data_IF_730795829159
#
_entry.id   IF_730795829159
#
_cell.length_a   1.000
_cell.length_b   1.000
_cell.length_c   1.000
_cell.angle_alpha   90.00
_cell.angle_beta   90.00
_cell.angle_gamma   90.00
#
_symmetry.space_group_name_H-M   'P 1'
#
loop_
_entity.id
_entity.type
_entity.pdbx_description
1 polymer ?
#
# COMPACT_ATOMS: atom_id res chain seq x y z
N UNK A 1 -62.49 -11.88 7.78
CA UNK A 1 -62.72 -12.36 6.58
C UNK A 1 -61.95 -12.74 5.70
N UNK A 2 -61.45 -13.40 4.88
CA UNK A 2 -60.51 -14.03 4.10
C UNK A 2 -60.54 -13.37 2.83
N UNK A 3 -59.19 -13.34 1.96
CA UNK A 3 -59.08 -13.52 0.70
C UNK A 3 -57.85 -12.92 0.16
N UNK A 4 -56.47 -13.22 -0.23
CA UNK A 4 -56.06 -14.54 -0.87
C UNK A 4 -55.51 -13.60 -2.05
N UNK A 5 -54.61 -13.19 -2.98
CA UNK A 5 -53.85 -13.98 -4.01
C UNK A 5 -52.65 -13.86 -4.26
N UNK A 6 -51.52 -14.74 -4.14
CA UNK A 6 -50.61 -15.06 -5.01
C UNK A 6 -50.62 -15.51 -6.04
N UNK A 7 -49.91 -15.71 -7.05
CA UNK A 7 -49.57 -16.77 -7.75
C UNK A 7 -47.97 -17.17 -7.19
N UNK A 8 -47.80 -18.56 -7.27
CA UNK A 8 -46.17 -19.29 -7.16
C UNK A 8 -45.92 -19.95 -9.17
N UNK A 9 -45.21 -20.57 -8.93
CA UNK A 9 -44.50 -21.48 -9.54
C UNK A 9 -43.38 -21.07 -11.13
N UNK A 10 -42.37 -21.43 -11.25
CA UNK A 10 -41.88 -22.55 -11.05
C UNK A 10 -41.56 -23.20 -12.35
N UNK A 11 -40.45 -23.86 -13.09
CA UNK A 11 -38.83 -23.79 -12.75
C UNK A 11 -38.23 -24.25 -14.19
N UNK A 12 -37.08 -23.68 -14.45
CA UNK A 12 -36.30 -24.08 -15.65
C UNK A 12 -35.07 -24.51 -15.72
N UNK A 13 -34.82 -26.12 -16.54
CA UNK A 13 -34.14 -27.26 -16.12
C UNK A 13 -32.65 -27.35 -16.28
N UNK A 14 -32.12 -28.16 -15.73
CA UNK A 14 -30.79 -28.96 -16.32
C UNK A 14 -30.73 -29.29 -17.25
N UNK A 15 -29.19 -28.66 -17.82
CA UNK A 15 -29.08 -29.62 -19.25
C UNK A 15 -27.54 -29.75 -18.85
N UNK A 16 -27.35 -31.57 -18.55
CA UNK A 16 -26.23 -32.30 -18.49
C UNK A 16 -26.02 -32.88 -19.95
N UNK A 17 -24.97 -33.41 -20.36
CA UNK A 17 -24.60 -34.10 -21.43
C UNK A 17 -24.58 -33.73 -22.65
N UNK A 18 -22.89 -33.52 -23.46
CA UNK A 18 -22.09 -34.92 -23.93
C UNK A 18 -20.78 -34.10 -24.25
N UNK A 19 -19.90 -35.24 -23.81
CA UNK A 19 -18.65 -35.50 -24.11
C UNK A 19 -18.50 -36.41 -25.43
N UNK A 20 -17.74 -37.12 -25.71
CA UNK A 20 -16.15 -36.57 -26.32
C UNK A 20 -15.15 -37.48 -27.69
N UNK A 21 -14.78 -37.13 -28.26
CA UNK A 21 -14.31 -38.07 -28.92
C UNK A 21 -12.61 -37.67 -29.32
N UNK A 22 -12.04 -38.29 -28.59
CA UNK A 22 -11.08 -39.05 -29.50
C UNK A 22 -9.73 -39.29 -30.14
N UNK A 23 -8.54 -39.46 -30.16
CA UNK A 23 -8.14 -40.87 -29.93
C UNK A 23 -7.27 -40.47 -31.55
N UNK A 24 -6.25 -40.69 -31.63
CA UNK A 24 -5.41 -41.52 -32.62
C UNK A 24 -3.74 -42.17 -31.37
N UNK A 25 -3.89 -43.20 -30.84
CA UNK A 25 -3.13 -44.13 -31.49
C UNK A 25 -1.74 -44.19 -31.57
N UNK A 26 -1.00 -44.50 -30.73
CA UNK A 26 -0.23 -46.10 -30.92
C UNK A 26 0.24 -46.48 -31.98
N UNK A 27 1.48 -46.38 -32.08
CA UNK A 27 2.12 -48.25 -32.88
C UNK A 27 3.77 -48.20 -32.70
N UNK A 28 4.19 -48.80 -31.52
CA UNK A 28 5.54 -49.72 -32.09
C UNK A 28 5.18 -51.07 -33.00
N UNK A 29 5.97 -51.76 -32.81
CA UNK A 29 7.56 -51.93 -33.13
C UNK A 29 7.50 -52.68 -34.18
N UNK A 30 9.07 -52.62 -34.89
CA UNK A 30 9.52 -54.61 -34.60
C UNK A 30 10.75 -54.17 -35.65
N UNK A 31 11.80 -55.13 -35.16
CA UNK A 31 12.76 -55.75 -35.91
C UNK A 31 13.37 -55.80 -36.86
N UNK A 32 14.27 -55.98 -37.51
CA UNK A 32 15.36 -56.57 -38.27
C UNK A 32 16.92 -56.76 -38.04
N UNK A 33 16.77 -57.44 -37.29
CA UNK A 33 18.07 -58.62 -37.73
C UNK A 33 18.78 -58.67 -38.74
N UNK A 34 20.48 -59.28 -38.66
CA UNK A 34 21.11 -60.28 -39.27
C UNK A 34 22.52 -60.21 -38.58
N UNK A 35 22.82 -61.44 -37.93
CA UNK A 35 24.22 -61.93 -37.66
C UNK A 35 25.23 -61.70 -38.01
N UNK A 36 26.22 -61.78 -36.75
CA UNK A 36 27.46 -63.28 -37.54
C UNK A 36 28.36 -63.31 -36.31
N UNK A 37 28.80 -64.47 -35.24
CA UNK A 37 29.79 -65.04 -34.80
C UNK A 37 30.70 -64.72 -35.33
N UNK A 38 32.38 -65.74 -34.29
CA UNK A 38 32.76 -65.07 -33.00
C UNK A 38 34.09 -65.52 -32.84
N UNK A 39 34.48 -64.97 -31.54
CA UNK A 39 35.81 -65.43 -30.57
C UNK A 39 37.18 -64.74 -31.42
N UNK A 40 37.82 -64.07 -30.18
CA UNK A 40 39.31 -64.35 -29.79
C UNK A 40 39.32 -63.74 -28.53
N UNK A 41 39.58 -64.88 -27.47
CA UNK A 41 40.22 -64.50 -26.38
C UNK A 41 41.75 -63.91 -26.32
N UNK A 42 41.89 -62.95 -25.60
CA UNK A 42 42.92 -62.93 -25.11
C UNK A 42 43.52 -61.92 -23.76
N UNK A 43 44.07 -62.13 -22.59
CA UNK A 43 43.97 -62.06 -21.43
C UNK A 43 44.84 -60.06 -21.04
N UNK A 44 44.35 -59.63 -19.96
CA UNK A 44 44.57 -58.38 -19.63
C UNK A 44 46.27 -58.38 -18.99
N UNK A 45 46.63 -56.37 -19.03
CA UNK A 45 46.74 -56.46 -17.44
C UNK A 45 46.09 -55.23 -16.50
N UNK A 46 45.75 -56.25 -15.41
CA UNK A 46 45.05 -55.79 -14.70
C UNK A 46 45.53 -53.89 -13.44
N UNK A 47 45.66 -53.11 -14.28
CA UNK A 47 45.97 -51.80 -13.52
C UNK A 47 44.85 -51.61 -12.27
N UNK A 48 45.21 -52.21 -11.14
CA UNK A 48 44.10 -51.75 -10.05
C UNK A 48 44.79 -50.07 -9.45
N UNK A 49 43.44 -49.66 -10.02
CA UNK A 49 43.38 -48.34 -9.50
C UNK A 49 42.40 -47.89 -8.03
N UNK A 50 43.34 -48.09 -6.67
CA UNK A 50 42.56 -47.74 -5.57
C UNK A 50 41.56 -46.23 -5.88
N UNK A 51 40.42 -46.77 -5.38
CA UNK A 51 39.67 -45.32 -5.47
C UNK A 51 39.80 -45.62 -4.13
N UNK A 52 40.37 -44.20 -3.62
CA UNK A 52 39.99 -43.89 -2.18
C UNK A 52 38.79 -43.23 -1.93
N UNK A 53 37.54 -44.36 -2.11
CA UNK A 53 36.34 -43.17 -1.70
C UNK A 53 36.75 -42.26 -0.24
N UNK A 54 36.79 -41.34 -0.59
CA UNK A 54 36.46 -40.06 0.95
C UNK A 54 34.89 -40.75 1.27
N UNK A 55 34.67 -40.98 2.17
CA UNK A 55 33.32 -41.54 2.92
C UNK A 55 33.32 -39.89 4.21
N UNK A 56 33.01 -38.60 3.83
CA UNK A 56 32.48 -37.85 4.84
C UNK A 56 31.74 -38.52 5.99
N UNK A 57 32.10 -39.00 6.59
CA UNK A 57 31.48 -39.07 7.64
C UNK A 57 31.18 -38.30 8.63
N UNK A 58 29.59 -37.64 8.67
CA UNK A 58 29.27 -36.86 9.44
C UNK A 58 27.76 -37.15 10.75
N UNK A 59 28.15 -36.91 11.81
CA UNK A 59 27.76 -37.43 13.09
C UNK A 59 25.77 -37.04 13.26
N UNK A 60 25.53 -38.10 14.17
CA UNK A 60 24.12 -38.32 14.76
C UNK A 60 23.48 -37.51 14.24
N UNK A 61 22.36 -37.27 13.68
CA UNK A 61 21.23 -36.08 13.40
C UNK A 61 20.44 -37.06 12.34
N UNK A 62 19.69 -37.70 12.70
CA UNK A 62 18.37 -38.70 11.52
C UNK A 62 18.93 -38.66 10.32
N UNK A 63 19.02 -40.06 10.01
CA UNK A 63 19.45 -40.65 8.54
C UNK A 63 19.04 -39.92 7.68
N UNK A 64 19.56 -38.57 7.40
CA UNK A 64 19.87 -38.10 6.03
C UNK A 64 20.86 -38.27 5.32
N UNK A 65 20.76 -38.83 4.12
CA UNK A 65 21.74 -38.99 2.69
C UNK A 65 21.91 -37.66 2.63
N UNK A 66 23.38 -37.09 2.77
CA UNK A 66 23.93 -35.54 2.20
C UNK A 66 24.68 -36.06 1.06
N UNK A 67 23.86 -35.91 -0.32
CA UNK A 67 25.26 -35.99 -1.92
C UNK A 67 26.19 -34.51 -1.23
N UNK A 68 26.97 -34.94 -0.86
CA UNK A 68 28.28 -34.28 -0.53
C UNK A 68 29.20 -33.83 -2.16
N UNK A 69 28.84 -34.39 -3.10
CA UNK A 69 29.01 -34.28 -4.34
C UNK A 69 28.05 -32.82 -5.36
N UNK A 70 27.20 -32.31 -4.49
CA UNK A 70 25.92 -31.47 -5.20
C UNK A 70 26.66 -30.12 -5.13
N UNK A 71 27.38 -29.99 -6.13
CA UNK A 71 27.85 -28.22 -6.03
C UNK A 71 26.40 -27.29 -6.43
N UNK A 72 26.45 -26.03 -5.26
CA UNK A 72 25.93 -25.09 -5.83
C UNK A 72 25.76 -24.19 -7.15
N UNK A 73 24.63 -24.73 -7.85
CA UNK A 73 24.57 -24.01 -9.35
C UNK A 73 24.89 -22.77 -9.04
N UNK A 74 25.27 -22.37 -10.38
CA UNK A 74 26.02 -21.03 -10.70
C UNK A 74 24.89 -19.79 -10.38
N UNK A 75 24.14 -19.89 -10.43
CA UNK A 75 22.91 -18.79 -10.45
C UNK A 75 22.11 -18.40 -8.97
N UNK A 76 22.53 -19.51 -8.00
CA UNK A 76 22.46 -18.86 -6.63
C UNK A 76 23.55 -18.45 -6.02
N UNK A 77 25.01 -18.71 -6.45
CA UNK A 77 26.06 -17.77 -6.63
C UNK A 77 25.70 -16.81 -7.01
N UNK A 78 25.54 -15.97 -8.45
CA UNK A 78 24.74 -14.99 -8.97
C UNK A 78 24.08 -14.33 -7.94
N UNK A 79 22.95 -14.97 -7.18
CA UNK A 79 22.01 -14.31 -6.58
C UNK A 79 22.58 -13.86 -5.27
N UNK A 80 23.99 -14.42 -4.61
CA UNK A 80 24.89 -13.86 -3.52
C UNK A 80 25.59 -12.94 -3.31
N UNK A 81 25.72 -12.62 -4.84
CA UNK A 81 26.48 -11.07 -5.00
C UNK A 81 25.17 -10.50 -5.67
N UNK A 82 24.12 -10.60 -5.92
CA UNK A 82 23.51 -9.27 -6.66
C UNK A 82 22.46 -9.10 -5.31
N UNK A 83 21.89 -9.86 -4.92
CA UNK A 83 21.24 -9.21 -3.74
C UNK A 83 21.61 -8.75 -3.03
N UNK A 84 22.64 -8.41 -1.90
CA UNK A 84 23.24 -8.12 -1.49
C UNK A 84 23.88 -6.61 -1.88
N UNK A 85 24.12 -6.43 -3.69
CA UNK A 85 24.70 -5.85 -3.77
C UNK A 85 23.31 -4.82 -4.17
N UNK A 86 22.49 -5.32 -4.46
CA UNK A 86 20.78 -4.23 -4.66
C UNK A 86 20.26 -3.93 -2.93
N UNK A 87 20.55 -4.66 -2.29
CA UNK A 87 20.45 -4.02 -0.82
C UNK A 87 21.23 -2.95 -0.76
N UNK A 88 22.40 -2.83 -0.79
CA UNK A 88 23.62 -1.90 -0.82
C UNK A 88 23.20 -0.28 -1.36
N UNK A 89 22.74 -0.64 -2.99
CA UNK A 89 22.24 0.01 -3.80
C UNK A 89 21.06 0.43 -3.15
N UNK A 90 19.96 -0.14 -2.82
CA UNK A 90 18.65 0.14 -2.12
C UNK A 90 19.34 1.35 -0.61
N UNK A 91 20.18 0.95 0.07
CA UNK A 91 20.42 2.02 1.16
C UNK A 91 21.27 2.71 0.69
N UNK A 92 22.15 2.79 -0.30
CA UNK A 92 22.11 4.71 -0.98
C UNK A 92 21.47 4.95 -0.86
N UNK A 93 20.59 4.83 -2.10
CA UNK A 93 19.42 5.62 -2.55
C UNK A 93 18.19 6.03 -1.27
N UNK A 94 18.07 5.08 -0.30
CA UNK A 94 17.59 5.51 0.64
C UNK A 94 18.14 6.27 1.53
N UNK A 95 19.40 6.63 1.42
CA UNK A 95 20.20 6.80 2.85
C UNK A 95 19.89 8.71 3.02
N UNK A 96 19.15 9.38 2.48
CA UNK A 96 18.27 10.41 3.10
C UNK A 96 16.90 10.54 3.72
N UNK A 97 17.65 9.52 5.03
CA UNK A 97 16.79 9.71 6.78
C UNK A 97 15.18 9.31 6.36
N UNK A 98 14.54 8.33 7.08
CA UNK A 98 12.87 8.83 7.25
C UNK A 98 13.04 8.41 9.13
N UNK A 99 13.70 9.40 9.45
CA UNK A 99 14.00 8.98 11.43
C UNK A 99 13.59 10.70 11.28
N UNK A 100 12.59 11.15 11.92
CA UNK A 100 11.13 10.69 13.25
C UNK A 100 9.97 10.62 12.67
N UNK A 101 8.63 9.95 13.26
CA UNK A 101 7.47 10.06 12.58
C UNK A 101 6.70 9.77 11.36
N UNK A 102 7.64 8.46 11.13
CA UNK A 102 7.51 7.81 9.68
C UNK A 102 6.25 8.11 8.69
N UNK A 103 6.47 9.21 7.73
CA UNK A 103 5.60 9.75 6.49
C UNK A 103 5.07 11.54 7.37
N UNK A 104 5.29 11.74 8.46
CA UNK A 104 4.37 13.07 9.05
C UNK A 104 6.41 13.47 9.56
N UNK A 105 6.39 14.86 9.72
CA UNK A 105 7.36 15.92 10.07
C UNK A 105 7.26 16.16 11.56
N UNK A 106 6.75 15.57 12.54
CA UNK A 106 6.71 15.83 14.10
C UNK A 106 6.88 14.07 14.82
N UNK A 107 7.73 14.47 16.12
CA UNK A 107 7.26 13.05 16.79
C UNK A 107 6.07 13.34 17.72
N UNK A 108 5.29 12.39 17.78
CA UNK A 108 4.12 12.40 18.16
C UNK A 108 3.80 11.46 19.49
N UNK A 109 4.19 11.49 20.82
CA UNK A 109 3.87 10.69 21.83
C UNK A 109 2.01 10.64 22.09
N UNK A 110 1.78 9.34 22.05
CA UNK A 110 0.18 9.03 22.18
C UNK A 110 -0.45 9.23 23.32
N UNK A 111 0.41 8.48 24.36
CA UNK A 111 0.31 8.81 25.73
C UNK A 111 0.29 9.94 26.45
N UNK A 112 1.20 11.17 26.18
CA UNK A 112 1.21 12.41 26.89
C UNK A 112 0.85 13.67 26.24
N UNK A 113 0.52 13.28 24.55
CA UNK A 113 -0.28 14.14 23.64
C UNK A 113 0.56 15.26 23.51
N UNK A 114 2.09 15.04 23.48
CA UNK A 114 2.73 15.99 23.44
C UNK A 114 3.45 15.52 21.76
N UNK A 115 3.88 16.59 20.96
CA UNK A 115 3.92 17.13 19.74
C UNK A 115 5.23 17.54 19.64
N UNK A 116 6.27 16.94 19.57
CA UNK A 116 7.83 17.64 19.52
C UNK A 116 8.11 17.55 17.90
N UNK A 117 8.73 18.90 17.43
CA UNK A 117 9.44 18.36 15.85
C UNK A 117 10.72 17.90 16.18
N UNK A 118 11.06 16.98 15.20
CA UNK A 118 12.35 15.54 14.94
C UNK A 118 13.57 16.18 15.61
N UNK A 119 13.63 17.26 16.02
CA UNK A 119 14.81 18.01 16.64
C UNK A 119 14.51 17.88 18.63
N UNK A 120 13.37 17.50 18.91
CA UNK A 120 12.88 17.28 19.97
C UNK A 120 12.65 18.44 20.69
N UNK A 121 12.84 19.96 20.21
CA UNK A 121 11.84 21.12 20.57
C UNK A 121 10.47 21.19 20.06
N UNK A 122 9.77 21.98 21.48
CA UNK A 122 7.67 21.68 21.83
C UNK A 122 7.93 22.32 20.00
N UNK A 123 6.47 21.82 19.45
CA UNK A 123 5.83 22.19 18.81
C UNK A 123 4.75 23.32 19.22
N UNK A 124 4.84 24.11 18.64
CA UNK A 124 4.17 25.63 18.71
C UNK A 124 2.92 26.00 17.68
N UNK A 125 2.80 24.98 16.97
CA UNK A 125 1.62 25.09 16.14
C UNK A 125 1.58 26.41 14.92
N UNK A 126 2.74 26.85 14.93
CA UNK A 126 3.85 27.67 14.06
C UNK A 126 4.61 26.74 12.84
N UNK A 127 4.33 26.85 12.17
CA UNK A 127 5.90 26.70 11.53
C UNK A 127 7.79 27.06 11.99
N UNK A 128 8.41 26.65 11.88
CA UNK A 128 10.06 27.05 12.15
C UNK A 128 9.91 28.27 11.62
N UNK A 129 9.37 28.82 10.73
CA UNK A 129 9.41 30.64 9.91
C UNK A 129 8.35 31.28 9.74
N UNK A 130 7.82 32.05 10.21
CA UNK A 130 6.39 33.32 10.02
C UNK A 130 5.28 32.68 10.95
N UNK A 131 4.69 33.88 11.06
CA UNK A 131 3.11 33.67 11.82
C UNK A 131 2.27 32.89 11.16
N UNK A 132 2.38 32.13 9.99
CA UNK A 132 1.43 31.33 9.06
C UNK A 132 1.23 29.45 10.00
N UNK A 133 -0.04 29.15 9.99
CA UNK A 133 -0.20 28.16 10.11
C UNK A 133 0.15 27.25 9.51
N UNK A 134 1.16 26.17 9.93
CA UNK A 134 1.38 25.00 9.38
C UNK A 134 0.85 24.00 9.55
N UNK A 135 -0.78 24.16 8.18
CA UNK A 135 -1.29 23.15 8.19
C UNK A 135 -0.69 21.41 8.24
N UNK A 136 0.09 21.27 7.60
CA UNK A 136 0.81 19.78 7.26
C UNK A 136 1.07 19.46 8.69
N UNK A 137 1.70 20.02 9.94
CA UNK A 137 2.52 19.57 10.62
C UNK A 137 1.32 19.93 12.32
N UNK A 138 0.34 21.02 12.26
CA UNK A 138 -1.22 20.71 12.83
C UNK A 138 -1.76 19.43 12.39
N UNK A 139 -2.23 19.56 10.96
CA UNK A 139 -3.09 18.42 10.26
C UNK A 139 -2.09 16.99 11.40
N UNK A 140 -1.16 16.43 11.27
CA UNK A 140 -0.32 15.55 11.59
C UNK A 140 -0.78 15.12 13.53
N UNK A 141 -0.97 16.27 14.20
CA UNK A 141 -1.17 16.42 15.73
C UNK A 141 -2.39 16.03 15.44
N UNK A 142 -3.66 16.58 14.69
CA UNK A 142 -5.05 15.73 14.90
C UNK A 142 -4.78 14.51 14.59
N UNK A 143 -4.45 14.07 13.43
CA UNK A 143 -4.19 12.99 12.76
C UNK A 143 -4.00 11.74 14.39
N UNK A 144 -2.70 11.85 14.95
CA UNK A 144 -1.91 10.94 15.67
C UNK A 144 -3.13 11.26 17.09
N UNK A 145 -3.23 12.66 17.50
CA UNK A 145 -3.53 13.12 18.90
C UNK A 145 -4.97 13.20 19.10
N UNK A 146 -5.22 14.22 19.04
CA UNK A 146 -6.40 14.24 19.38
C UNK A 146 -7.91 13.90 18.85
N UNK A 147 -7.99 13.88 17.67
CA UNK A 147 -8.93 13.17 16.98
C UNK A 147 -8.82 11.78 16.31
N UNK A 148 -7.41 10.93 16.90
CA UNK A 148 -7.04 9.60 17.08
C UNK A 148 -7.69 9.23 15.74
N UNK A 149 -7.04 9.66 14.58
CA UNK A 149 -7.57 9.03 13.02
C UNK A 149 -6.89 8.10 12.48
N UNK A 150 -5.79 8.23 13.02
CA UNK A 150 -4.68 6.93 13.07
C UNK A 150 -5.05 5.60 13.12
N UNK A 151 -5.61 5.73 14.69
CA UNK A 151 -6.58 4.11 15.09
C UNK A 151 -6.80 3.39 14.40
N UNK A 152 -7.45 3.64 13.56
CA UNK A 152 -8.52 3.25 11.78
C UNK A 152 -8.11 3.15 10.73
N UNK A 153 -7.26 4.39 10.44
CA UNK A 153 -6.92 4.89 9.26
C UNK A 153 -5.44 3.87 9.55
N UNK A 154 -4.64 3.54 10.10
CA UNK A 154 -3.34 3.32 10.51
C UNK A 154 -2.29 4.18 10.49
N UNK A 155 -1.27 4.22 11.46
CA UNK A 155 -0.32 5.49 11.24
C UNK A 155 0.03 5.90 10.36
N UNK A 156 0.07 5.43 9.20
CA UNK A 156 1.24 5.52 8.28
C UNK A 156 0.10 5.58 6.75
N UNK A 157 -1.14 6.02 7.24
CA UNK A 157 -2.64 6.41 6.59
C UNK A 157 -2.81 4.75 5.53
N UNK A 158 -2.06 3.31 6.28
CA UNK A 158 -2.27 2.04 5.20
C UNK A 158 -3.46 1.76 5.17
N UNK A 159 -4.89 2.28 6.04
CA UNK A 159 -5.36 1.60 6.79
C UNK A 159 -5.56 1.00 7.73
N UNK A 160 -6.83 -0.37 7.76
CA UNK A 160 -7.01 -0.78 8.79
C UNK A 160 -8.69 -1.30 9.09
N UNK A 161 -9.04 -0.81 10.23
CA UNK A 161 -10.20 -0.57 10.60
C UNK A 161 -11.09 0.25 9.52
N UNK A 162 -10.44 1.32 8.91
CA UNK A 162 -11.03 2.59 8.27
C UNK A 162 -9.98 1.95 6.59
N UNK A 163 -10.51 2.74 5.67
CA UNK A 163 -10.07 2.67 4.77
C UNK A 163 -8.49 3.48 4.60
N UNK A 164 -7.72 3.09 3.44
CA UNK A 164 -6.50 3.55 3.10
C UNK A 164 -6.57 4.68 2.48
N UNK A 165 -5.07 5.55 2.71
CA UNK A 165 -5.04 6.88 1.94
C UNK A 165 -3.80 6.88 0.96
N UNK A 166 -3.05 5.87 0.97
CA UNK A 166 -2.18 5.16 -0.16
C UNK A 166 -2.52 4.76 -1.39
N UNK A 167 -2.06 4.82 -2.14
CA UNK A 167 -1.86 4.53 -3.07
C UNK A 167 -2.86 4.78 -4.43
N UNK A 168 -3.21 5.98 -3.89
CA UNK A 168 -4.30 6.94 -4.65
C UNK A 168 -5.94 7.03 -4.16
N UNK A 169 -6.01 6.13 -3.18
CA UNK A 169 -7.58 6.03 -2.83
C UNK A 169 -7.91 7.17 -2.79
N UNK A 170 -7.36 8.24 -2.28
CA UNK A 170 -7.59 9.24 -1.11
C UNK A 170 -8.16 10.24 -2.38
N UNK A 171 -7.33 10.36 -3.15
CA UNK A 171 -7.82 11.31 -4.28
C UNK A 171 -8.99 10.65 -5.30
N UNK A 172 -8.95 9.43 -5.70
CA UNK A 172 -9.63 9.02 -6.21
C UNK A 172 -11.44 9.01 -5.26
N UNK A 173 -11.64 8.94 -4.19
CA UNK A 173 -12.52 9.07 -3.55
C UNK A 173 -13.00 10.65 -3.18
N UNK A 174 -12.12 11.01 -3.01
CA UNK A 174 -12.49 12.95 -2.79
C UNK A 174 -11.37 13.73 -3.39
N UNK A 175 -11.67 13.72 -4.74
CA UNK A 175 -10.90 14.67 -5.66
C UNK A 175 -11.02 16.20 -5.08
N UNK A 176 -11.48 16.98 -4.50
CA UNK A 176 -11.57 17.77 -3.83
C UNK A 176 -10.84 17.85 -2.48
N UNK A 177 -10.59 18.93 -1.64
CA UNK A 177 -10.32 19.29 -0.81
C UNK A 177 -11.44 19.17 0.03
N UNK A 178 -12.16 20.39 -0.38
CA UNK A 178 -13.83 20.33 0.33
C UNK A 178 -14.29 19.02 0.42
N UNK A 179 -14.48 18.36 -0.40
CA UNK A 179 -15.23 17.17 -0.41
C UNK A 179 -14.85 15.92 1.11
N UNK A 180 -13.79 16.09 1.00
CA UNK A 180 -12.78 15.38 2.15
C UNK A 180 -12.94 16.06 3.41
N UNK A 181 -12.96 17.59 3.57
CA UNK A 181 -13.68 18.08 4.62
C UNK A 181 -14.98 18.12 4.96
N UNK A 182 -15.93 17.83 4.28
CA UNK A 182 -17.44 17.70 4.03
C UNK A 182 -17.34 16.42 5.28
N UNK A 183 -17.00 15.46 4.46
CA UNK A 183 -16.95 13.84 5.11
C UNK A 183 -16.40 13.83 6.41
N UNK A 184 -15.26 14.14 7.04
CA UNK A 184 -15.01 14.29 8.13
C UNK A 184 -15.50 14.70 9.23
N UNK A 185 -16.02 16.01 8.48
CA UNK A 185 -17.09 17.12 9.51
C UNK A 185 -18.15 16.33 10.07
N UNK A 186 -18.86 15.69 8.59
CA UNK A 186 -20.56 15.05 8.94
C UNK A 186 -20.04 13.40 9.84
N UNK A 187 -19.09 12.59 9.53
CA UNK A 187 -18.78 11.10 10.08
C UNK A 187 -19.92 10.44 8.65
N UNK A 188 -19.74 9.09 8.79
CA UNK A 188 -20.63 8.40 8.16
C UNK A 188 -22.53 8.34 8.55
N UNK A 189 -22.42 8.61 9.68
CA UNK A 189 -23.89 8.72 9.91
C UNK A 189 -24.63 10.34 9.53
N UNK A 190 -23.82 11.68 9.82
CA UNK A 190 -24.50 12.79 9.71
C UNK A 190 -24.31 12.62 7.97
N UNK A 191 -23.24 12.25 7.38
CA UNK A 191 -23.31 11.93 5.84
C UNK A 191 -24.76 11.20 5.34
N UNK A 192 -25.11 10.09 5.96
CA UNK A 192 -26.17 9.70 5.34
C UNK A 192 -27.55 10.33 5.76
N UNK A 193 -27.30 11.04 6.99
CA UNK A 193 -28.72 12.02 7.23
C UNK A 193 -28.65 13.52 6.24
N UNK A 194 -27.38 13.76 6.27
CA UNK A 194 -27.35 15.05 5.08
C UNK A 194 -27.40 14.56 3.79
N UNK A 195 -26.60 13.93 2.94
CA UNK A 195 -26.65 14.24 2.03
C UNK A 195 -27.15 12.82 1.08
N UNK A 196 -26.91 11.30 1.57
CA UNK A 196 -27.57 10.06 1.37
C UNK A 196 -26.42 8.94 1.80
N UNK A 197 -26.91 7.35 1.10
CA UNK A 197 -26.05 6.59 1.39
C UNK A 197 -24.79 6.22 0.92
N UNK A 198 -24.05 6.99 -0.11
CA UNK A 198 -23.07 7.06 -0.77
C UNK A 198 -22.27 7.84 -0.39
N UNK A 199 -21.15 8.01 -1.06
CA UNK A 199 -19.76 8.96 -0.71
C UNK A 199 -18.67 9.02 -1.59
N UNK A 200 -17.97 10.25 -1.79
CA UNK A 200 -16.89 10.18 -2.71
C UNK A 200 -17.44 10.00 -4.30
N UNK A 201 -16.28 10.30 -5.07
CA UNK A 201 -16.49 10.47 -6.52
C UNK A 201 -17.14 9.12 -7.07
N UNK A 202 -16.92 7.97 -6.47
CA UNK A 202 -16.97 6.71 -6.58
C UNK A 202 -18.35 5.71 -6.01
N UNK A 203 -19.02 6.81 -5.59
CA UNK A 203 -20.19 6.76 -4.60
C UNK A 203 -20.18 5.56 -3.88
N UNK A 204 -19.36 5.35 -3.22
CA UNK A 204 -19.21 3.91 -2.31
C UNK A 204 -19.99 4.22 -1.19
N UNK A 205 -20.59 2.96 -1.05
CA UNK A 205 -21.24 3.24 0.16
C UNK A 205 -20.78 3.20 1.45
N UNK A 206 -21.66 4.52 2.41
CA UNK A 206 -21.27 4.43 3.49
C UNK A 206 -21.90 3.29 4.76
N UNK A 207 -21.01 2.64 5.04
CA UNK A 207 -21.26 1.30 5.80
C UNK A 207 -21.44 1.31 7.20
N UNK A 208 -20.78 2.97 7.73
CA UNK A 208 -20.71 3.50 8.92
C UNK A 208 -19.16 3.69 9.29
N UNK A 209 -19.23 3.88 10.81
CA UNK A 209 -17.85 3.63 11.44
C UNK A 209 -17.17 4.54 11.58
N UNK A 210 -17.21 5.66 10.65
CA UNK A 210 -16.38 6.71 10.37
C UNK A 210 -16.73 8.32 11.21
N UNK A 211 -16.54 8.80 12.52
CA UNK A 211 -17.32 9.20 13.40
C UNK A 211 -17.38 10.44 12.56
N UNK A 212 -18.38 11.38 12.83
CA UNK A 212 -18.07 13.30 12.44
C UNK A 212 -17.49 13.82 13.73
N UNK A 213 -17.12 15.01 12.96
CA UNK A 213 -16.24 15.75 13.99
C UNK A 213 -16.85 17.29 13.63
N UNK A 214 -18.08 17.47 13.19
CA UNK A 214 -18.90 18.66 13.29
C UNK A 214 -18.60 19.35 14.98
N UNK A 215 -18.04 20.32 15.14
CA UNK A 215 -18.15 20.96 17.02
C UNK A 215 -17.23 20.34 17.92
N UNK A 216 -16.15 18.99 17.16
CA UNK A 216 -14.95 18.72 17.87
C UNK A 216 -13.94 19.30 17.60
N UNK A 217 -13.79 19.52 16.17
CA UNK A 217 -12.79 20.43 15.28
C UNK A 217 -12.82 21.66 15.55
N UNK A 218 -11.81 22.46 15.29
CA UNK A 218 -12.17 23.95 14.88
C UNK A 218 -11.71 23.77 13.35
N UNK A 219 -12.31 24.88 12.77
CA UNK A 219 -12.55 24.89 11.10
C UNK A 219 -10.72 24.78 10.99
N UNK A 220 -9.71 25.10 11.56
CA UNK A 220 -8.06 25.13 11.12
C UNK A 220 -7.78 23.75 11.22
N UNK A 221 -8.38 23.13 12.41
CA UNK A 221 -7.60 21.80 12.51
C UNK A 221 -8.33 20.88 11.72
N UNK A 222 -9.90 20.55 11.45
CA UNK A 222 -10.42 20.09 10.25
C UNK A 222 -9.62 20.34 9.08
N UNK A 223 -9.44 20.96 8.60
CA UNK A 223 -8.45 21.38 7.09
C UNK A 223 -7.16 20.67 7.24
N UNK A 224 -6.45 21.73 8.47
CA UNK A 224 -5.03 20.82 8.25
C UNK A 224 -4.93 19.53 8.81
N UNK A 225 -5.93 18.52 9.03
CA UNK A 225 -5.69 16.85 8.75
C UNK A 225 -5.86 16.92 8.00
N UNK A 226 -7.43 17.29 6.79
CA UNK A 226 -7.61 17.04 5.63
C UNK A 226 -6.06 17.58 4.59
N UNK A 227 -5.27 18.38 5.09
CA UNK A 227 -4.33 19.19 4.12
C UNK A 227 -2.78 17.68 4.64
N UNK A 228 -2.81 17.75 5.87
CA UNK A 228 -2.07 16.23 6.20
C UNK A 228 -2.07 15.35 5.35
N UNK A 229 -3.42 14.62 5.44
CA UNK A 229 -4.09 13.50 4.74
C UNK A 229 -3.41 13.79 3.37
N UNK A 230 -4.00 14.53 2.55
CA UNK A 230 -3.99 14.68 0.88
C UNK A 230 -2.13 15.01 0.88
N UNK A 231 -1.62 15.71 1.11
CA UNK A 231 0.43 15.85 1.44
C UNK A 231 0.73 14.45 1.43
N UNK A 232 0.96 14.52 3.03
CA UNK A 232 1.90 12.99 3.18
C UNK A 232 1.27 11.68 3.08
N UNK A 233 0.02 11.60 2.86
CA UNK A 233 -0.26 10.05 2.57
C UNK A 233 -0.76 9.96 1.12
N UNK A 234 -1.70 11.09 0.32
CA UNK A 234 -2.09 10.96 -0.73
C UNK A 234 -1.42 11.32 -1.74
N UNK A 235 0.08 11.89 -1.24
CA UNK A 235 1.30 12.64 -2.46
C UNK A 235 0.76 13.51 -3.18
N UNK A 236 0.13 14.32 -2.43
CA UNK A 236 0.24 15.97 -3.00
C UNK A 236 1.14 17.02 -3.25
N UNK A 237 1.04 17.71 -3.80
CA UNK A 237 2.27 18.76 -3.50
C UNK A 237 1.43 19.69 -2.77
N UNK A 238 2.32 20.46 -1.87
CA UNK A 238 1.78 21.06 -0.56
C UNK A 238 1.12 22.41 -0.78
N UNK A 239 1.38 23.13 -1.64
CA UNK A 239 0.95 24.35 -2.03
C UNK A 239 -0.32 24.23 -2.79
N UNK A 240 -0.50 23.34 -4.37
CA UNK A 240 -1.61 22.73 -4.54
C UNK A 240 -2.69 22.59 -3.95
N UNK A 241 -2.47 21.33 -2.57
CA UNK A 241 -3.15 21.09 -1.86
C UNK A 241 -3.90 22.48 -1.10
N UNK A 242 -2.74 23.29 -0.66
CA UNK A 242 -3.48 24.42 0.31
C UNK A 242 -4.31 25.52 -0.96
N UNK A 243 -4.27 25.56 -1.49
CA UNK A 243 -5.08 26.35 -2.80
C UNK A 243 -6.57 25.70 -2.93
N UNK A 244 -6.36 24.03 -2.93
CA UNK A 244 -7.46 23.16 -3.28
C UNK A 244 -8.26 23.78 -2.12
N UNK A 245 -7.63 23.75 -0.91
CA UNK A 245 -8.46 23.85 0.76
C UNK A 245 -8.65 25.49 0.31
N UNK A 246 -8.20 26.47 -0.15
CA UNK A 246 -8.54 28.03 0.29
C UNK A 246 -7.43 28.54 1.40
N UNK A 247 -6.91 28.00 1.59
CA UNK A 247 -5.69 28.20 2.73
C UNK A 247 -4.89 29.33 2.08
N UNK A 248 -4.50 29.24 0.94
CA UNK A 248 -3.63 30.24 0.33
C UNK A 248 -4.07 31.52 0.80
N UNK A 249 -3.65 32.27 1.15
CA UNK A 249 -3.78 34.12 1.32
C UNK A 249 -3.31 34.40 -0.09
N UNK A 250 -4.19 34.63 -1.05
CA UNK A 250 -3.96 35.18 -2.46
C UNK A 250 -3.50 36.84 -2.11
N UNK A 251 -1.93 36.84 -2.46
CA UNK A 251 -1.35 38.12 -2.04
C UNK A 251 -2.47 39.00 -3.00
N UNK A 252 -3.40 39.80 -2.39
CA UNK A 252 -4.54 40.55 -3.07
C UNK A 252 -3.39 41.69 -3.58
N UNK A 253 -3.11 41.62 -4.99
CA UNK A 253 -2.03 42.99 -5.09
C UNK A 253 -3.44 43.81 -4.69
N UNK A 254 -3.16 45.15 -4.37
CA UNK A 254 -3.47 45.99 -3.99
C UNK A 254 -3.48 47.47 -5.32
N UNK A 255 -4.76 46.45 -6.76
CA UNK A 255 -4.49 47.40 -7.56
C UNK A 255 -6.17 47.46 -6.93
N UNK A 256 -5.85 48.86 -5.87
CA UNK A 256 -6.81 49.93 -5.26
C UNK A 256 -6.42 50.89 -5.93
N UNK A 257 -7.20 51.21 -7.16
CA UNK A 257 -7.51 52.41 -7.72
C UNK A 257 -5.99 53.93 -8.20
N UNK A 258 -5.36 53.73 -8.75
CA UNK A 258 -4.67 54.80 -9.07
C UNK A 258 -5.46 55.75 -9.93
N UNK A 259 -5.88 56.79 -9.75
CA UNK A 259 -6.77 58.16 -10.28
C UNK A 259 -7.78 58.36 -9.33
N UNK A 260 -8.47 58.15 -8.21
CA UNK A 260 -9.08 59.31 -7.83
C UNK A 260 -8.65 60.80 -7.87
N UNK A 261 -8.27 61.17 -9.58
CA UNK A 261 -8.39 62.54 -9.48
C UNK A 261 -9.61 63.11 -10.65
N UNK A 262 -10.27 63.65 -10.06
CA UNK A 262 -11.38 64.87 -10.60
C UNK A 262 -12.72 64.00 -10.65
N UNK A 263 -13.20 64.74 -9.55
CA UNK A 263 -14.20 65.31 -8.97
C UNK A 263 -14.77 66.84 -10.09
N UNK A 264 -14.99 66.44 -10.90
CA UNK A 264 -16.03 67.12 -11.36
C UNK A 264 -16.65 68.60 -11.13
N UNK A 265 -17.43 69.47 -11.98
CA UNK A 265 -17.35 70.09 -13.49
C UNK A 265 -17.11 71.43 -13.04
#
# INVERSE_FOLDING_TARGET
SVESSAPAEAPVEEVVEEAPVEEVVEEAPVEEVVEEAPVEETQAPVSVNTVIKKVAVINKTMGIRLNADASLPNWLNLSFLVIPLFILIGMVNTSSTQECGVKGILDVDRKSQQTVNCDGSPFEGTGVSSSTVNYVALGQQVYSGAAACAGCHGVNGGGGVGPAFIGGELYTTFPTCSDHAKWIQLGSAGWQSEIGPTYGAEDKVSIGGMPGFQGKLTEDELYAVVVFERVVFGGGQTEEVLSDCGLLEEEVEEEITTEAISSTP
#
